data_IF_523417260593
#
_entry.id   IF_523417260593
#
_cell.length_a   1.000
_cell.length_b   1.000
_cell.length_c   1.000
_cell.angle_alpha   90.00
_cell.angle_beta   90.00
_cell.angle_gamma   90.00
#
_symmetry.space_group_name_H-M   'P 1'
#
loop_
_entity.id
_entity.type
_entity.pdbx_description
1 polymer ?
#
# COMPACT_ATOMS: atom_id res chain seq x y z
N UNK A 1 19.60 -3.73 1.25
CA UNK A 1 18.35 -2.56 1.57
C UNK A 1 18.19 -1.06 0.57
N UNK A 2 17.64 -0.88 -0.03
CA UNK A 2 17.61 0.53 -0.87
C UNK A 2 16.29 1.14 -0.78
N UNK A 3 16.35 2.43 -0.88
CA UNK A 3 14.64 2.89 -1.70
C UNK A 3 14.51 2.02 -2.81
N UNK A 4 12.68 2.17 -2.31
CA UNK A 4 11.94 1.52 -3.69
C UNK A 4 11.83 3.12 -4.71
N UNK A 5 12.45 2.30 -6.08
CA UNK A 5 12.20 3.39 -7.31
C UNK A 5 11.02 3.86 -7.70
N UNK A 6 9.81 3.11 -6.91
CA UNK A 6 8.45 3.24 -7.00
C UNK A 6 7.85 3.42 -6.36
N UNK A 7 6.44 4.81 -6.24
CA UNK A 7 5.56 4.93 -5.24
C UNK A 7 5.41 6.47 -4.74
N UNK A 8 4.41 6.60 -4.37
CA UNK A 8 4.45 7.54 -3.45
C UNK A 8 4.68 7.66 -1.75
N UNK A 9 5.02 7.10 -1.39
CA UNK A 9 5.39 6.86 0.00
C UNK A 9 6.91 5.87 0.53
N UNK A 10 7.32 6.41 1.54
CA UNK A 10 8.23 5.32 1.85
C UNK A 10 7.96 3.61 2.01
N UNK A 11 8.25 3.31 1.38
CA UNK A 11 8.81 1.46 0.76
C UNK A 11 10.65 1.33 0.63
N UNK A 12 10.76 0.13 1.14
CA UNK A 12 12.43 0.12 1.08
C UNK A 12 12.36 -1.50 0.19
N UNK A 13 13.28 -1.58 -0.70
CA UNK A 13 13.59 -2.86 -0.73
C UNK A 13 14.46 -3.68 -0.42
N UNK A 14 14.64 -5.00 0.36
CA UNK A 14 14.91 -5.63 0.81
C UNK A 14 15.25 -7.10 0.23
N UNK A 15 16.73 -7.27 0.31
CA UNK A 15 17.32 -8.85 -0.29
C UNK A 15 17.29 -9.31 0.96
N UNK A 16 16.40 -10.30 0.72
CA UNK A 16 16.90 -11.80 1.20
C UNK A 16 17.97 -12.80 1.33
N UNK A 17 18.50 -13.28 2.35
CA UNK A 17 19.34 -14.79 1.68
C UNK A 17 19.02 -15.91 0.60
N UNK A 18 19.57 -15.47 -0.35
CA UNK A 18 19.57 -16.08 -2.24
C UNK A 18 19.15 -14.91 -3.01
N UNK A 19 19.13 -14.23 -2.89
CA UNK A 19 18.59 -12.43 -3.77
C UNK A 19 16.94 -12.63 -4.18
N UNK A 20 16.40 -13.36 -2.98
CA UNK A 20 15.33 -13.04 -2.88
C UNK A 20 14.57 -11.48 -2.84
N UNK A 21 14.27 -10.78 -3.52
CA UNK A 21 13.99 -9.26 -3.24
C UNK A 21 12.27 -9.40 -2.62
N UNK A 22 12.31 -8.35 -1.44
CA UNK A 22 11.02 -8.27 -0.86
C UNK A 22 10.78 -6.91 -0.93
N UNK A 23 9.35 -6.31 -0.53
CA UNK A 23 9.12 -4.84 -0.35
C UNK A 23 8.96 -4.54 1.12
N UNK A 24 9.57 -3.67 2.05
CA UNK A 24 9.13 -3.70 3.27
C UNK A 24 8.44 -2.20 3.59
N UNK A 25 7.30 -2.30 4.03
CA UNK A 25 6.38 -0.96 4.09
C UNK A 25 6.20 -0.77 5.93
N UNK A 26 7.46 0.08 6.51
CA UNK A 26 7.01 0.52 7.84
C UNK A 26 5.71 0.73 8.46
N UNK A 27 5.80 0.57 9.62
CA UNK A 27 4.36 0.86 10.42
C UNK A 27 4.74 2.56 10.94
N UNK A 28 3.91 3.24 10.78
CA UNK A 28 3.67 4.53 10.38
C UNK A 28 3.06 4.85 12.32
N UNK A 29 1.62 3.92 12.13
CA UNK A 29 1.12 4.46 13.30
C UNK A 29 0.40 3.49 14.26
N UNK A 30 0.23 3.53 15.15
CA UNK A 30 -0.04 2.42 16.44
C UNK A 30 -1.01 1.88 15.93
N UNK A 31 -1.95 1.00 16.47
CA UNK A 31 -2.86 0.12 16.09
C UNK A 31 -4.21 0.67 16.16
N UNK A 32 -4.47 1.44 17.13
CA UNK A 32 -5.90 1.94 17.79
C UNK A 32 -5.73 3.46 17.16
N UNK A 33 -4.90 3.81 16.15
CA UNK A 33 -4.75 5.22 15.44
C UNK A 33 -6.05 5.35 14.40
N UNK A 34 -6.70 6.26 14.55
CA UNK A 34 -7.84 6.92 13.76
C UNK A 34 -7.89 7.98 12.62
N UNK A 35 -7.90 7.46 11.84
CA UNK A 35 -7.18 8.49 10.44
C UNK A 35 -8.47 9.37 9.91
N UNK A 36 -8.01 10.05 10.41
CA UNK A 36 -8.81 11.63 10.32
C UNK A 36 -9.11 11.97 8.79
N UNK A 37 -10.55 12.20 8.15
CA UNK A 37 -10.84 12.77 6.97
C UNK A 37 -11.06 11.83 6.19
N UNK A 38 -10.98 11.95 4.24
CA UNK A 38 -11.36 10.97 3.50
C UNK A 38 -10.77 9.80 3.36
N UNK A 39 -11.41 8.83 2.66
CA UNK A 39 -11.06 6.96 2.80
C UNK A 39 -9.90 7.41 2.16
N UNK A 40 -8.85 7.90 1.62
CA UNK A 40 -7.20 7.72 1.03
C UNK A 40 -6.44 8.83 2.01
N UNK A 41 -6.34 9.04 2.92
CA UNK A 41 -5.84 10.04 3.80
C UNK A 41 -5.14 8.72 4.79
N UNK A 42 -3.79 9.68 4.88
CA UNK A 42 -2.56 9.20 6.20
C UNK A 42 -1.57 8.10 5.23
N UNK A 43 -0.70 8.02 5.75
CA UNK A 43 0.23 6.97 5.20
C UNK A 43 -0.09 5.58 5.26
N UNK A 44 0.69 4.41 4.02
CA UNK A 44 0.28 3.14 3.90
C UNK A 44 0.45 2.74 5.55
N UNK A 45 -0.49 1.60 5.50
CA UNK A 45 -0.53 0.84 7.25
C UNK A 45 -0.23 -0.21 6.90
N UNK A 46 1.45 -0.74 7.48
CA UNK A 46 1.78 -2.12 7.01
C UNK A 46 0.74 -3.28 7.46
N UNK A 47 -0.08 -3.30 8.70
CA UNK A 47 -1.01 -4.21 9.35
C UNK A 47 -2.39 -4.50 8.19
N UNK A 48 -2.56 -2.84 7.42
CA UNK A 48 -3.53 -3.09 6.13
C UNK A 48 -2.72 -4.16 5.20
N UNK A 49 -1.72 -4.11 4.71
CA UNK A 49 -1.18 -4.64 3.60
C UNK A 49 -1.18 -6.64 4.04
N UNK A 50 -0.75 -6.71 5.54
CA UNK A 50 -1.14 -8.07 6.30
C UNK A 50 -2.16 -8.43 6.32
N UNK A 51 -3.53 -7.92 6.53
CA UNK A 51 -4.60 -8.19 7.40
C UNK A 51 -5.17 -8.45 5.95
N UNK A 52 -4.96 -7.90 4.65
CA UNK A 52 -5.32 -7.55 3.19
C UNK A 52 -5.09 -9.36 2.29
N UNK A 53 -3.73 -9.39 3.21
CA UNK A 53 -2.95 -11.06 2.39
C UNK A 53 -4.01 -12.33 2.66
N UNK A 54 -4.36 -11.84 4.05
CA UNK A 54 -5.02 -12.96 4.83
C UNK A 54 -6.73 -13.28 4.38
N UNK A 55 -7.59 -11.90 4.12
CA UNK A 55 -8.93 -12.00 4.06
C UNK A 55 -8.74 -12.46 2.52
N UNK A 56 -7.84 -11.80 1.49
CA UNK A 56 -8.16 -12.50 0.47
C UNK A 56 -7.94 -14.03 0.06
N UNK A 57 -7.13 -14.16 0.83
CA UNK A 57 -7.11 -15.85 0.87
C UNK A 57 -8.03 -16.73 1.52
N UNK A 58 -9.00 -16.21 2.62
CA UNK A 58 -10.00 -16.34 3.14
C UNK A 58 -10.63 -16.44 2.04
N UNK A 59 -11.49 -15.46 1.05
CA UNK A 59 -12.45 -14.99 0.31
C UNK A 59 -11.53 -16.08 -1.00
N UNK A 60 -10.94 -16.67 -1.31
CA UNK A 60 -10.09 -17.23 -1.95
C UNK A 60 -9.93 -16.73 -3.58
N UNK A 61 -9.43 -14.93 -3.17
CA UNK A 61 -9.10 -14.30 -4.31
C UNK A 61 -7.35 -14.40 -4.23
N UNK A 62 -6.87 -15.51 -5.25
CA UNK A 62 -5.45 -15.50 -5.08
C UNK A 62 -4.20 -14.52 -5.65
N UNK A 63 -4.97 -13.44 -6.05
CA UNK A 63 -3.83 -12.07 -6.89
C UNK A 63 -3.72 -11.41 -5.61
N UNK A 64 -3.43 -11.66 -4.56
CA UNK A 64 -2.55 -10.58 -3.39
C UNK A 64 -1.20 -11.36 -3.46
N UNK A 65 0.11 -10.86 -3.45
CA UNK A 65 1.39 -11.01 -3.13
C UNK A 65 1.30 -11.26 -1.70
N UNK A 66 2.15 -12.70 -1.19
CA UNK A 66 2.42 -13.23 0.14
C UNK A 66 2.47 -11.95 0.49
N UNK A 67 2.18 -11.40 2.08
CA UNK A 67 2.32 -10.65 2.94
C UNK A 67 2.86 -10.92 4.53
N UNK A 68 4.02 -10.43 5.18
CA UNK A 68 4.75 -11.41 6.32
C UNK A 68 4.78 -10.17 7.54
N UNK A 69 4.22 -9.92 8.53
CA UNK A 69 4.64 -8.98 9.54
C UNK A 69 6.50 -9.20 9.69
N UNK A 70 7.42 -8.29 10.22
CA UNK A 70 8.38 -8.57 10.37
C UNK A 70 9.29 -7.11 11.10
N UNK A 71 9.91 -7.63 12.27
CA UNK A 71 10.70 -6.52 12.65
C UNK A 71 12.25 -6.31 12.17
N UNK A 72 12.98 -5.50 11.95
CA UNK A 72 14.09 -5.10 11.86
C UNK A 72 14.45 -4.25 12.49
N UNK A 73 16.08 -4.60 12.80
CA UNK A 73 16.54 -2.99 12.72
C UNK A 73 17.08 -2.44 11.86
N UNK A 74 16.83 -1.13 12.20
CA UNK A 74 17.59 -0.01 11.02
C UNK A 74 19.12 -0.02 11.76
N UNK A 75 19.44 0.23 12.64
CA UNK A 75 20.50 0.30 12.68
C UNK A 75 21.43 -0.90 12.63
N UNK A 76 21.22 -2.12 12.84
CA UNK A 76 21.87 -3.60 12.15
C UNK A 76 21.90 -3.32 10.87
N UNK A 77 20.87 -2.66 10.28
CA UNK A 77 20.70 -2.84 8.89
C UNK A 77 21.67 -1.48 8.13
N UNK A 78 21.99 -0.47 8.60
CA UNK A 78 22.43 0.75 8.00
C UNK A 78 23.95 0.02 7.04
N UNK A 79 24.80 -0.83 8.02
CA UNK A 79 26.08 -1.38 6.98
C UNK A 79 25.54 -1.72 5.70
N UNK A 80 24.10 -2.73 5.57
CA UNK A 80 23.47 -2.89 4.48
C UNK A 80 22.78 -1.81 3.31
N UNK A 81 22.64 -0.67 3.55
CA UNK A 81 21.90 0.30 3.03
C UNK A 81 22.66 0.76 1.74
N UNK A 82 22.15 1.10 0.64
CA UNK A 82 23.00 1.70 -0.22
C UNK A 82 23.39 3.41 0.28
N UNK A 83 23.95 3.67 -0.55
CA UNK A 83 25.01 5.24 -0.65
C UNK A 83 23.44 6.27 -0.09
N UNK A 84 22.61 6.30 -1.12
CA UNK A 84 21.47 6.93 -0.97
C UNK A 84 20.13 6.52 -0.08
N UNK A 85 20.08 5.60 0.38
CA UNK A 85 19.11 5.14 1.47
C UNK A 85 20.20 5.78 2.90
N UNK A 86 21.43 5.65 3.21
CA UNK A 86 22.20 6.09 4.16
C UNK A 86 21.83 6.97 4.48
N UNK A 87 22.22 8.19 3.42
CA UNK A 87 22.19 9.64 3.08
C UNK A 87 20.71 10.02 4.08
N UNK A 88 19.50 8.97 4.06
CA UNK A 88 18.41 9.86 4.67
C UNK A 88 17.81 8.65 5.88
N UNK A 89 18.89 7.99 6.82
CA UNK A 89 18.92 7.10 8.25
C UNK A 89 19.79 8.05 9.50
N UNK A 90 18.84 9.15 9.61
CA UNK A 90 19.52 9.77 11.03
C UNK A 90 19.15 9.32 12.01
N UNK A 91 20.47 9.67 12.91
CA UNK A 91 20.14 8.96 14.65
C UNK A 91 19.31 10.13 15.26
N UNK A 92 18.17 10.14 16.10
CA UNK A 92 16.94 11.15 16.44
C UNK A 92 16.81 10.60 17.82
N UNK A 93 16.73 11.40 18.76
CA UNK A 93 16.92 10.61 20.18
C UNK A 93 17.44 9.75 20.00
N UNK A 94 18.67 8.81 20.47
CA UNK A 94 19.42 8.06 20.29
C UNK A 94 18.68 7.05 19.48
N UNK A 95 17.66 6.97 18.84
CA UNK A 95 17.00 6.06 17.71
C UNK A 95 17.74 6.05 16.70
N UNK A 96 17.93 4.94 15.63
CA UNK A 96 18.00 5.13 14.39
C UNK A 96 16.89 5.26 13.33
N UNK A 97 16.82 5.90 12.47
CA UNK A 97 15.48 6.26 12.00
C UNK A 97 15.76 6.49 10.46
N UNK A 98 14.76 6.49 9.75
CA UNK A 98 14.61 6.33 8.19
C UNK A 98 13.23 7.08 7.74
N UNK A 99 13.71 7.90 6.39
CA UNK A 99 12.81 8.56 5.85
C UNK A 99 13.05 8.36 4.66
N UNK A 100 13.76 7.77 3.85
CA UNK A 100 14.34 7.43 2.31
C UNK A 100 14.03 7.94 1.41
N UNK A 101 13.71 8.13 0.44
CA UNK A 101 13.80 8.98 -1.04
C UNK A 101 12.53 8.42 -1.75
N UNK A 102 10.97 8.99 -1.94
CA UNK A 102 9.70 8.96 -2.56
C UNK A 102 9.33 10.27 -2.54
N UNK A 103 8.05 10.38 -3.63
CA UNK A 103 7.64 11.66 -4.01
C UNK A 103 6.98 12.10 -2.59
N UNK A 104 6.63 11.89 -1.54
CA UNK A 104 6.16 12.18 -0.47
C UNK A 104 7.57 11.84 0.90
N UNK A 105 8.77 11.79 0.42
CA UNK A 105 9.23 11.95 1.58
C UNK A 105 9.97 12.87 2.10
N UNK A 106 10.20 12.86 2.84
CA UNK A 106 10.43 14.27 3.83
C UNK A 106 11.69 14.36 5.21
N UNK A 107 12.40 14.60 5.49
CA UNK A 107 13.34 14.71 6.53
C UNK A 107 12.57 14.80 7.79
N UNK A 108 10.94 15.77 7.67
CA UNK A 108 10.62 15.71 8.95
C UNK A 108 9.02 14.60 9.11
N UNK A 109 9.17 13.93 8.22
CA UNK A 109 8.79 12.74 7.78
C UNK A 109 9.32 11.25 7.77
N UNK A 110 9.52 10.86 9.32
CA UNK A 110 10.89 9.55 9.75
C UNK A 110 9.95 8.69 10.39
N UNK A 111 10.70 7.80 10.43
CA UNK A 111 9.94 6.32 11.56
C UNK A 111 11.60 6.07 11.80
N UNK A 112 11.19 5.23 12.98
CA UNK A 112 12.28 5.17 14.02
C UNK A 112 12.50 3.26 14.56
N UNK A 113 13.71 3.08 14.84
CA UNK A 113 13.67 1.93 15.64
C UNK A 113 12.90 2.04 16.77
N UNK A 114 11.36 0.97 17.49
CA UNK A 114 11.02 1.08 18.64
C UNK A 114 12.55 1.19 20.00
N UNK A 115 11.73 2.77 20.79
CA UNK A 115 12.90 2.44 21.93
C UNK A 115 13.61 1.29 23.00
N UNK A 116 12.28 0.62 23.18
CA UNK A 116 12.66 -1.07 23.99
C UNK A 116 13.37 -1.75 23.63
N UNK A 117 13.09 -1.93 21.95
CA UNK A 117 13.58 -3.08 21.55
C UNK A 117 14.44 -2.88 20.30
N UNK A 118 14.66 -2.21 20.03
CA UNK A 118 16.25 -1.34 19.31
C UNK A 118 15.60 -2.03 17.49
N UNK A 119 14.01 -2.18 17.13
CA UNK A 119 13.53 -2.72 15.75
C UNK A 119 12.55 -1.51 15.91
N UNK A 120 12.31 -1.79 13.95
CA UNK A 120 11.26 -0.96 13.27
C UNK A 120 10.29 -2.31 12.66
N UNK A 121 9.01 -2.26 13.33
CA UNK A 121 7.93 -3.31 12.56
C UNK A 121 7.70 -2.75 11.04
N UNK A 122 7.10 -3.73 10.50
CA UNK A 122 6.67 -3.20 9.12
C UNK A 122 6.17 -4.59 8.71
N UNK A 123 5.96 -4.58 7.41
CA UNK A 123 5.28 -5.40 6.61
C UNK A 123 5.88 -5.98 5.38
N UNK A 124 7.02 -6.99 5.09
CA UNK A 124 7.39 -7.83 4.26
C UNK A 124 6.33 -8.44 3.29
N UNK A 125 6.54 -7.90 1.70
CA UNK A 125 5.81 -8.16 0.49
C UNK A 125 6.56 -8.71 -0.39
N UNK A 126 6.41 -9.85 -0.59
CA UNK A 126 7.16 -11.00 -1.99
C UNK A 126 6.26 -9.62 -2.95
N UNK A 127 8.28 -9.81 -3.58
CA UNK A 127 8.10 -9.03 -5.13
C UNK A 127 7.29 -10.05 -6.04
N UNK A 128 6.05 -9.67 -6.97
CA UNK A 128 5.84 -10.19 -8.08
C UNK A 128 6.80 -10.91 -9.14
N UNK A 129 7.09 -11.75 -9.57
CA UNK A 129 8.39 -11.58 -10.79
C UNK A 129 7.39 -11.56 -11.87
N UNK A 130 7.60 -11.30 -12.86
CA UNK A 130 7.72 -11.21 -14.27
C UNK A 130 6.98 -9.55 -14.57
N UNK A 131 6.41 -9.34 -15.77
CA UNK A 131 5.87 -8.44 -16.33
C UNK A 131 4.27 -7.95 -15.98
N UNK A 132 4.22 -6.78 -15.04
CA UNK A 132 2.93 -5.93 -14.86
C UNK A 132 2.65 -5.15 -15.21
N UNK A 133 1.77 -4.57 -15.98
CA UNK A 133 1.07 -3.78 -17.13
C UNK A 133 -0.07 -3.19 -15.92
N UNK A 134 0.26 -1.83 -15.76
CA UNK A 134 -0.54 -0.62 -14.85
C UNK A 134 -1.52 0.11 -15.62
N UNK A 135 -2.92 0.43 -15.35
CA UNK A 135 -4.04 1.06 -15.86
C UNK A 135 -4.78 1.84 -15.22
N UNK A 136 -5.04 2.83 -15.69
CA UNK A 136 -6.16 3.21 -14.88
C UNK A 136 -7.45 3.09 -14.36
N UNK A 137 -7.84 3.09 -12.91
CA UNK A 137 -8.88 2.55 -12.86
C UNK A 137 -10.17 3.64 -13.06
N UNK A 138 -11.16 2.81 -13.78
CA UNK A 138 -12.20 3.61 -14.79
C UNK A 138 -13.09 4.47 -13.41
N UNK A 139 -13.04 3.81 -12.13
CA UNK A 139 -13.67 4.37 -10.80
C UNK A 139 -12.64 4.64 -10.09
N UNK A 140 -11.25 5.62 -10.44
CA UNK A 140 -10.57 6.60 -10.02
C UNK A 140 -11.32 7.95 -9.55
N UNK A 141 -11.10 8.05 -7.83
CA UNK A 141 -11.64 9.40 -7.66
C UNK A 141 -11.10 10.68 -8.38
N UNK A 142 -11.60 11.77 -8.26
CA UNK A 142 -11.21 13.17 -8.33
C UNK A 142 -9.90 13.43 -7.67
N UNK A 143 -9.82 12.95 -6.48
CA UNK A 143 -8.78 13.28 -5.23
C UNK A 143 -8.97 14.86 -5.04
N UNK A 144 -9.90 15.44 -5.30
CA UNK A 144 -10.48 16.96 -5.28
C UNK A 144 -11.94 17.18 -4.56
N UNK A 145 -12.34 17.76 -2.84
CA UNK A 145 -13.23 17.60 -2.49
C UNK A 145 -14.42 18.10 -2.91
N UNK A 146 -14.28 19.18 -3.78
CA UNK A 146 -15.44 19.86 -4.82
C UNK A 146 -15.14 19.31 -5.91
N UNK A 147 -14.79 18.01 -6.88
CA UNK A 147 -15.18 17.69 -8.19
C UNK A 147 -15.72 16.51 -7.78
N UNK A 148 -16.86 16.14 -8.17
CA UNK A 148 -17.37 14.32 -8.20
C UNK A 148 -16.70 13.99 -9.71
N UNK A 149 -16.13 12.70 -9.78
CA UNK A 149 -16.06 11.93 -10.82
C UNK A 149 -17.04 11.50 -11.79
N UNK A 150 -17.07 11.17 -12.79
CA UNK A 150 -18.10 10.89 -13.66
C UNK A 150 -18.93 9.44 -13.07
N UNK A 151 -18.04 8.41 -12.78
CA UNK A 151 -18.78 7.60 -11.90
C UNK A 151 -19.85 8.22 -10.63
N UNK A 152 -19.61 8.62 -10.21
CA UNK A 152 -20.69 9.55 -8.87
C UNK A 152 -21.39 9.72 -9.41
N UNK A 153 -21.64 10.88 -10.68
CA UNK A 153 -22.81 11.53 -11.38
C UNK A 153 -23.93 10.90 -12.07
N UNK A 154 -23.42 9.58 -12.85
CA UNK A 154 -23.91 8.42 -13.83
C UNK A 154 -24.31 7.08 -13.55
N UNK A 155 -25.67 7.14 -13.42
CA UNK A 155 -25.79 5.75 -12.55
C UNK A 155 -25.33 4.67 -14.16
N UNK A 156 -25.18 4.79 -15.21
CA UNK A 156 -25.30 4.09 -16.41
C UNK A 156 -23.89 3.70 -16.77
N UNK A 157 -22.84 4.62 -16.01
CA UNK A 157 -21.40 4.67 -15.92
C UNK A 157 -21.16 2.82 -16.59
N UNK A 158 -21.20 1.97 -15.58
CA UNK A 158 -20.53 0.66 -15.99
C UNK A 158 -21.01 0.50 -17.50
N UNK A 159 -22.18 0.81 -18.14
CA UNK A 159 -22.12 0.20 -19.43
C UNK A 159 -21.44 1.23 -20.40
N UNK A 160 -20.85 1.62 -20.19
CA UNK A 160 -19.85 2.38 -20.65
C UNK A 160 -18.57 1.80 -20.71
N UNK A 161 -18.59 1.75 -20.05
CA UNK A 161 -17.24 1.11 -19.43
C UNK A 161 -16.97 -0.64 -19.92
N UNK A 162 -18.67 -1.22 -19.44
CA UNK A 162 -18.37 -2.92 -19.98
C UNK A 162 -17.86 -2.93 -21.37
N UNK A 163 -17.80 -1.80 -22.14
CA UNK A 163 -17.62 -2.02 -23.80
C UNK A 163 -16.47 -1.69 -23.96
N UNK A 164 -15.55 -1.15 -23.12
CA UNK A 164 -13.88 -1.14 -23.35
C UNK A 164 -13.37 -1.80 -22.99
N UNK A 165 -13.73 -2.10 -21.70
CA UNK A 165 -12.93 -3.30 -20.93
C UNK A 165 -12.80 -5.02 -21.41
N UNK A 166 -11.89 -5.42 -21.65
CA UNK A 166 -12.82 -7.06 -21.53
C UNK A 166 -13.38 -8.26 -20.31
N UNK A 167 -14.03 -9.08 -20.75
CA UNK A 167 -15.43 -9.34 -19.98
C UNK A 167 -14.60 -9.46 -18.51
N UNK A 168 -13.48 -10.59 -18.75
CA UNK A 168 -12.48 -11.18 -17.20
C UNK A 168 -12.21 -10.76 -16.39
N UNK A 169 -11.62 -9.24 -17.31
CA UNK A 169 -10.72 -8.30 -16.20
C UNK A 169 -11.92 -7.27 -15.42
N UNK A 170 -13.26 -7.00 -15.67
CA UNK A 170 -14.69 -6.10 -15.31
C UNK A 170 -14.84 -7.04 -14.44
N UNK A 171 -14.95 -8.55 -14.42
CA UNK A 171 -15.24 -9.41 -13.32
C UNK A 171 -14.16 -9.48 -12.38
N UNK A 172 -12.85 -9.34 -12.37
CA UNK A 172 -11.79 -9.03 -11.66
C UNK A 172 -11.94 -7.57 -10.63
N UNK A 173 -12.21 -6.69 -11.12
CA UNK A 173 -12.84 -5.04 -10.98
C UNK A 173 -13.45 -5.11 -10.14
N UNK A 174 -14.67 -6.06 -10.44
CA UNK A 174 -15.52 -6.22 -9.52
C UNK A 174 -15.49 -7.15 -7.86
N UNK A 175 -14.66 -8.09 -8.13
CA UNK A 175 -14.39 -8.90 -6.83
C UNK A 175 -13.29 -7.41 -6.07
N UNK A 176 -12.10 -6.92 -6.72
CA UNK A 176 -11.25 -6.26 -6.42
C UNK A 176 -12.32 -4.75 -5.37
N UNK A 177 -13.27 -4.13 -5.97
CA UNK A 177 -14.37 -3.60 -5.67
C UNK A 177 -14.67 -3.86 -4.25
N UNK A 178 -15.51 -5.35 -3.85
CA UNK A 178 -15.83 -5.94 -2.98
C UNK A 178 -14.96 -5.65 -1.77
N UNK A 179 -13.85 -6.40 -2.44
CA UNK A 179 -12.44 -6.08 -1.33
C UNK A 179 -12.15 -5.36 -0.70
N UNK A 180 -11.99 -3.99 -1.74
CA UNK A 180 -11.70 -3.01 -0.85
C UNK A 180 -12.72 -2.14 0.02
N UNK A 181 -13.90 -2.96 -0.55
CA UNK A 181 -15.21 -1.82 0.57
C UNK A 181 -14.81 -2.80 1.76
N UNK A 182 -14.39 -4.01 1.99
CA UNK A 182 -14.55 -4.79 3.23
C UNK A 182 -13.13 -4.35 3.79
N UNK A 183 -11.98 -3.93 3.28
CA UNK A 183 -11.19 -3.41 3.87
C UNK A 183 -11.26 -1.62 4.19
N UNK A 184 -11.93 -1.38 3.66
CA UNK A 184 -12.41 -0.05 3.57
C UNK A 184 -11.40 1.05 2.81
N UNK A 185 -10.69 0.16 1.86
CA UNK A 185 -9.65 1.05 0.87
C UNK A 185 -10.23 1.86 0.03
N UNK A 186 -10.35 3.79 0.01
CA UNK A 186 -10.75 4.08 -1.22
C UNK A 186 -9.94 4.74 -2.05
N UNK A 187 -8.75 3.70 -2.33
CA UNK A 187 -7.48 4.38 -3.12
C UNK A 187 -7.05 3.68 -4.08
N UNK A 188 -8.07 2.85 -4.33
CA UNK A 188 -7.58 1.91 -5.53
C UNK A 188 -7.57 3.13 -7.06
N UNK A 189 -7.06 3.48 -7.52
CA UNK A 189 -6.86 5.06 -8.58
C UNK A 189 -6.59 3.78 -9.87
N UNK A 190 -5.38 3.40 -9.39
CA UNK A 190 -4.68 2.15 -10.27
C UNK A 190 -5.12 0.24 -10.17
N UNK A 191 -5.01 0.02 -11.49
CA UNK A 191 -5.04 -1.27 -11.38
C UNK A 191 -3.55 -2.39 -11.97
N UNK A 192 -3.55 -2.59 -11.45
CA UNK A 192 -2.49 -3.85 -12.14
C UNK A 192 -2.73 -5.01 -12.54
N UNK A 193 -2.39 -5.58 -14.03
CA UNK A 193 -2.77 -6.72 -14.36
C UNK A 193 -1.52 -7.74 -14.43
N UNK A 194 -1.30 -9.03 -14.55
CA UNK A 194 -1.11 -10.12 -15.77
C UNK A 194 -1.56 -11.32 -15.81
N UNK A 195 -1.30 -11.72 -17.26
CA UNK A 195 -2.00 -12.34 -17.74
C UNK A 195 -3.35 -12.24 -17.83
N UNK A 196 -3.47 -10.89 -18.01
CA UNK A 196 -5.18 -10.47 -17.69
C UNK A 196 -6.08 -10.75 -16.73
N UNK A 197 -5.32 -11.28 -15.35
CA UNK A 197 -6.29 -10.99 -14.21
C UNK A 197 -5.56 -10.26 -13.59
N UNK A 198 -6.54 -9.27 -12.63
CA UNK A 198 -6.11 -7.99 -11.84
C UNK A 198 -5.57 -8.98 -10.38
N UNK A 199 -4.19 -8.17 -10.46
CA UNK A 199 -3.57 -8.03 -8.78
C UNK A 199 -4.30 -7.51 -7.78
N UNK A 200 -4.07 -7.62 -6.92
CA UNK A 200 -4.53 -7.03 -5.06
C UNK A 200 -3.55 -6.41 -4.51
N UNK A 201 -2.98 -5.62 -5.02
CA UNK A 201 -1.53 -4.49 -4.82
C UNK A 201 -1.90 -3.65 -3.87
N UNK A 202 -1.09 -3.45 -3.47
CA UNK A 202 -1.19 -1.78 -3.32
C UNK A 202 -2.15 -1.31 -1.47
N UNK A 203 -2.22 -2.47 -0.81
CA UNK A 203 -3.94 -2.30 0.10
C UNK A 203 -3.29 -1.60 1.17
N UNK A 204 -2.24 -0.99 1.86
CA UNK A 204 -1.91 -0.29 2.68
C UNK A 204 -2.61 1.03 3.25
N UNK A 205 -3.72 1.19 2.42
CA UNK A 205 -4.64 2.20 2.71
C UNK A 205 -6.37 2.09 3.08
N UNK A 206 -6.14 0.87 3.30
CA UNK A 206 -7.52 -0.38 3.59
C UNK A 206 -7.62 0.21 5.55
N UNK A 207 -8.74 -0.13 6.07
CA UNK A 207 -8.85 0.08 7.72
C UNK A 207 -8.50 1.21 8.57
N UNK A 208 -9.40 2.69 7.90
CA UNK A 208 -9.01 3.91 8.01
C UNK A 208 -9.92 4.67 8.97
N UNK A 209 -10.99 3.63 9.60
CA UNK A 209 -11.95 3.46 10.83
C UNK A 209 -13.43 2.95 10.77
N UNK A 210 -13.97 2.44 11.93
CA UNK A 210 -15.28 1.89 11.69
C UNK A 210 -16.20 3.02 11.83
N UNK A 211 -15.39 4.28 11.71
CA UNK A 211 -16.83 5.56 12.06
C UNK A 211 -17.25 6.10 10.51
N UNK A 212 -16.68 5.19 9.72
CA UNK A 212 -16.82 6.08 8.50
C UNK A 212 -18.14 5.34 7.84
N UNK A 213 -18.43 4.16 8.11
CA UNK A 213 -19.69 3.39 8.10
C UNK A 213 -21.10 4.22 8.19
N UNK A 214 -20.79 5.18 9.09
CA UNK A 214 -21.75 5.63 9.08
C UNK A 214 -22.15 7.39 9.00
N UNK A 215 -21.04 7.49 7.97
CA UNK A 215 -21.38 9.36 7.99
C UNK A 215 -21.16 9.01 6.12
N UNK A 216 -21.71 8.81 4.90
CA UNK A 216 -22.01 8.19 3.86
C UNK A 216 -22.48 7.72 3.03
N UNK A 217 -23.97 7.91 3.09
CA UNK A 217 -24.89 7.84 2.08
C UNK A 217 -25.84 8.63 1.90
#
# INVERSE_FOLDING_TARGET
MKNSRRGTQLKLVLELTNSQLVLFKPSWYSRDEIMNGSVYSGKDRHNSEIVSFHLAAILNLRYTPIVAGRRISLRDSLKYADAELQQTMPVVNNLQCVYGVCHFCKSDEIVCDDQQNGTLEGAVLFTIPGKIIKYRSPWQRTYKEQLKAEWEKNDNYCALISKKLNFDVLLDLIDAAIFDFLIQNGDRHHYETRENRVLLLDNGKGFVSDAQLGRGY
#
